data_IF_159351214247
#
_entry.id   IF_159351214247
#
_cell.length_a   1.000
_cell.length_b   1.000
_cell.length_c   1.000
_cell.angle_alpha   90.00
_cell.angle_beta   90.00
_cell.angle_gamma   90.00
#
_symmetry.space_group_name_H-M   'P 1'
#
loop_
_entity.id
_entity.type
_entity.pdbx_description
1 polymer ?
#
# COMPACT_ATOMS: atom_id res chain seq x y z
N UNK A 1 19.11 22.90 -15.18
CA UNK A 1 20.27 22.04 -15.98
C UNK A 1 19.62 21.69 -17.25
N UNK A 2 19.71 22.45 -18.54
CA UNK A 2 18.98 21.54 -19.80
C UNK A 2 19.78 19.97 -20.09
N UNK A 3 19.04 18.81 -20.05
CA UNK A 3 19.75 17.46 -20.26
C UNK A 3 20.35 17.80 -22.12
N UNK A 4 21.80 17.97 -22.25
CA UNK A 4 22.62 17.61 -23.38
C UNK A 4 22.20 16.35 -24.20
N UNK A 5 21.64 16.53 -25.24
CA UNK A 5 21.02 15.08 -25.94
C UNK A 5 22.49 14.23 -25.68
N UNK A 6 22.28 12.97 -24.84
CA UNK A 6 22.69 11.77 -25.15
C UNK A 6 23.34 11.16 -26.85
N UNK A 7 24.31 11.62 -26.38
CA UNK A 7 25.22 10.80 -28.36
C UNK A 7 25.10 9.33 -28.80
N UNK A 8 24.70 8.81 -27.63
CA UNK A 8 24.68 7.34 -27.67
C UNK A 8 23.60 6.92 -27.27
N UNK A 9 22.72 5.90 -28.56
CA UNK A 9 21.28 5.37 -28.08
C UNK A 9 21.51 3.72 -27.45
N UNK A 10 20.78 3.62 -26.90
CA UNK A 10 20.50 2.08 -26.28
C UNK A 10 20.91 1.78 -25.40
N UNK A 11 22.02 2.38 -24.46
CA UNK A 11 22.80 2.40 -23.78
C UNK A 11 22.05 2.48 -21.91
N UNK A 12 21.49 3.11 -21.97
CA UNK A 12 20.62 3.16 -20.69
C UNK A 12 19.09 3.28 -20.90
N UNK A 13 18.41 2.38 -20.27
CA UNK A 13 16.87 2.03 -19.82
C UNK A 13 16.63 3.61 -19.68
N UNK A 14 15.65 3.91 -20.86
CA UNK A 14 15.00 5.61 -21.00
C UNK A 14 14.28 5.68 -19.54
N UNK A 15 14.53 6.79 -19.35
CA UNK A 15 13.49 7.42 -18.58
C UNK A 15 13.92 8.23 -17.22
N UNK A 16 12.60 9.12 -17.10
CA UNK A 16 13.01 9.53 -15.29
C UNK A 16 13.20 8.78 -14.25
N UNK A 17 13.73 9.33 -13.24
CA UNK A 17 14.05 8.90 -11.99
C UNK A 17 13.41 10.01 -10.95
N UNK A 18 13.38 9.43 -9.78
CA UNK A 18 13.12 9.98 -9.00
C UNK A 18 14.63 9.89 -7.85
N UNK A 19 14.70 10.88 -7.19
CA UNK A 19 16.00 11.07 -6.17
C UNK A 19 15.48 10.83 -5.15
N UNK A 20 16.15 10.33 -4.07
CA UNK A 20 15.31 10.08 -2.60
C UNK A 20 16.91 10.39 -1.94
N UNK A 21 17.30 11.61 -1.34
CA UNK A 21 18.58 12.10 -0.79
C UNK A 21 18.84 11.63 0.14
N UNK A 22 20.21 11.30 0.54
CA UNK A 22 20.86 10.41 1.47
C UNK A 22 20.44 11.15 3.02
N UNK A 23 20.46 12.66 2.95
CA UNK A 23 19.53 12.96 3.88
C UNK A 23 18.93 12.80 4.26
N UNK A 24 17.48 12.20 3.63
CA UNK A 24 16.31 11.61 3.69
C UNK A 24 16.35 10.34 4.28
N UNK A 25 17.27 9.41 3.68
CA UNK A 25 17.55 7.69 4.00
C UNK A 25 18.01 8.26 5.24
N UNK A 26 18.62 9.13 5.72
CA UNK A 26 19.30 8.47 7.12
C UNK A 26 18.67 9.63 8.05
N UNK A 27 17.71 10.21 7.53
CA UNK A 27 16.78 10.77 8.74
C UNK A 27 16.35 9.94 9.73
N UNK A 28 16.13 10.02 10.71
CA UNK A 28 15.23 9.22 11.85
C UNK A 28 14.19 8.32 11.52
N UNK A 29 13.18 9.99 11.00
CA UNK A 29 11.88 9.69 9.99
C UNK A 29 11.73 8.13 9.06
N UNK A 30 13.07 8.21 8.31
CA UNK A 30 12.94 7.25 7.47
C UNK A 30 13.26 5.95 8.10
N UNK A 31 14.19 5.69 8.55
CA UNK A 31 14.52 4.25 9.66
C UNK A 31 13.45 4.24 10.15
N UNK A 32 12.48 4.69 11.29
CA UNK A 32 11.32 3.83 11.76
C UNK A 32 9.92 3.71 10.57
N UNK A 33 10.33 3.82 9.24
CA UNK A 33 9.30 3.54 8.37
C UNK A 33 9.29 2.11 8.55
N UNK A 34 7.81 1.55 8.09
CA UNK A 34 7.56 -0.74 7.63
C UNK A 34 8.18 -0.50 6.44
N UNK A 35 8.26 -1.69 5.98
CA UNK A 35 8.83 -1.98 4.29
C UNK A 35 7.35 -1.31 3.52
N UNK A 36 6.04 -1.72 3.73
CA UNK A 36 4.71 -1.43 2.95
C UNK A 36 5.02 0.27 3.11
N UNK A 37 5.29 0.88 3.85
CA UNK A 37 5.39 2.72 3.64
C UNK A 37 7.10 2.94 2.75
N UNK A 38 8.18 2.33 2.82
CA UNK A 38 8.93 1.94 2.13
C UNK A 38 8.53 2.01 0.87
N UNK A 39 7.87 0.87 0.33
CA UNK A 39 7.15 0.38 -0.89
C UNK A 39 6.48 1.60 -1.56
N UNK A 40 5.70 2.25 -0.71
CA UNK A 40 4.38 3.23 -0.84
C UNK A 40 5.10 4.18 -1.57
N UNK A 41 6.57 4.82 -0.79
CA UNK A 41 6.94 6.00 -0.81
C UNK A 41 7.90 5.94 -2.23
N UNK A 42 8.01 4.38 -2.55
CA UNK A 42 8.59 4.63 -4.44
C UNK A 42 7.80 4.72 -5.10
N UNK A 43 6.44 3.85 -4.73
CA UNK A 43 5.40 3.86 -5.77
C UNK A 43 4.88 5.32 -6.22
N UNK A 44 4.80 6.59 -4.92
CA UNK A 44 4.83 7.62 -5.07
C UNK A 44 5.48 8.12 -5.94
N UNK A 45 7.07 7.84 -5.34
CA UNK A 45 8.41 8.53 -6.53
C UNK A 45 7.98 8.43 -7.87
N UNK A 46 7.87 7.20 -7.70
CA UNK A 46 7.59 6.59 -9.74
C UNK A 46 6.56 7.59 -10.27
N UNK A 47 5.54 8.49 -9.67
CA UNK A 47 4.95 9.09 -10.39
C UNK A 47 4.94 10.66 -10.37
N UNK A 48 6.39 11.10 -10.00
CA UNK A 48 7.24 12.07 -9.65
C UNK A 48 7.76 12.50 -11.23
N UNK A 49 7.72 13.39 -12.05
CA UNK A 49 8.22 13.64 -12.80
C UNK A 49 9.11 15.10 -12.81
N UNK A 50 9.08 15.80 -11.64
CA UNK A 50 9.99 16.43 -11.64
C UNK A 50 9.11 17.85 -11.52
N UNK A 51 8.46 18.12 -12.05
CA UNK A 51 7.41 19.45 -11.65
C UNK A 51 5.32 19.07 -11.82
N UNK A 52 5.73 17.82 -11.10
CA UNK A 52 4.21 17.50 -10.55
C UNK A 52 4.17 17.21 -8.66
N UNK A 53 5.11 17.66 -7.95
CA UNK A 53 5.22 17.43 -6.67
C UNK A 53 3.91 17.69 -6.31
N UNK A 54 2.74 17.64 -4.91
CA UNK A 54 1.46 17.70 -4.68
C UNK A 54 0.97 17.30 -5.73
N UNK A 55 1.06 16.47 -7.15
CA UNK A 55 -0.04 15.96 -7.87
C UNK A 55 -0.23 14.23 -7.64
N UNK A 56 0.79 13.58 -6.55
CA UNK A 56 0.57 12.28 -6.71
C UNK A 56 -0.75 11.46 -6.37
N UNK A 57 -0.75 10.41 -6.30
CA UNK A 57 -1.97 9.89 -5.97
C UNK A 57 -1.93 7.95 -5.66
N UNK A 58 -2.62 7.92 -4.34
CA UNK A 58 -2.31 6.82 -3.72
C UNK A 58 -3.62 5.67 -4.02
N UNK A 59 -4.71 6.07 -4.95
CA UNK A 59 -5.53 5.53 -5.37
C UNK A 59 -5.65 3.87 -5.14
N UNK A 60 -6.52 3.47 -4.92
CA UNK A 60 -6.90 1.99 -4.70
C UNK A 60 -6.74 1.14 -6.36
N UNK A 61 -7.51 1.59 -7.45
CA UNK A 61 -7.30 0.94 -8.77
C UNK A 61 -5.88 1.33 -9.17
N UNK A 62 -4.65 2.58 -8.61
CA UNK A 62 -3.66 2.76 -9.02
C UNK A 62 -2.52 1.52 -8.40
N UNK A 63 -2.87 1.75 -7.01
CA UNK A 63 -1.95 0.74 -6.42
C UNK A 63 -2.42 -0.87 -6.67
N UNK A 64 -3.44 -0.86 -6.94
CA UNK A 64 -3.84 -2.74 -6.99
C UNK A 64 -3.05 -2.60 -8.38
N UNK A 65 -2.62 -1.97 -9.27
CA UNK A 65 -2.01 -2.51 -10.52
C UNK A 65 -0.76 -2.67 -9.94
N UNK A 66 -0.01 -1.75 -9.17
CA UNK A 66 1.26 -2.15 -8.42
C UNK A 66 1.63 -3.04 -7.83
N UNK A 67 0.28 -4.24 -7.61
CA UNK A 67 0.60 -5.13 -6.54
C UNK A 67 -0.17 -5.23 -5.29
N UNK A 68 -0.51 -4.38 -5.04
CA UNK A 68 -0.98 -3.94 -3.91
C UNK A 68 -2.25 -5.00 -3.45
N UNK A 69 -2.22 -5.52 -2.62
CA UNK A 69 -3.21 -6.69 -2.21
C UNK A 69 -4.67 -6.34 -1.24
N UNK A 70 -4.14 -5.05 -0.15
CA UNK A 70 -4.59 -4.74 0.91
C UNK A 70 -5.19 -3.60 0.93
N UNK A 71 -6.43 -2.93 1.04
CA UNK A 71 -6.73 -1.54 1.39
C UNK A 71 -6.02 -1.34 2.68
N UNK A 72 -6.71 -1.70 3.27
CA UNK A 72 -5.91 -1.39 5.56
C UNK A 72 -4.11 -1.40 4.76
N UNK A 73 -3.66 -2.56 4.50
CA UNK A 73 -2.16 -2.18 4.54
C UNK A 73 -1.91 -0.91 3.46
N UNK A 74 -2.14 -0.54 2.70
CA UNK A 74 -2.27 0.77 1.90
C UNK A 74 -2.72 2.05 2.40
N UNK A 75 -3.36 1.96 3.30
CA UNK A 75 -4.31 2.83 4.82
C UNK A 75 -3.07 2.89 5.84
N UNK A 76 -2.30 1.99 5.60
CA UNK A 76 -1.54 2.48 7.23
C UNK A 76 -0.52 2.86 6.82
N UNK A 77 0.09 2.17 5.57
CA UNK A 77 1.56 2.94 4.94
C UNK A 77 1.01 4.08 4.30
N UNK A 78 0.36 4.81 4.06
CA UNK A 78 -0.35 5.97 3.86
C UNK A 78 -0.43 6.92 5.24
N UNK A 79 -0.74 6.20 6.19
CA UNK A 79 -0.83 7.17 7.51
C UNK A 79 0.29 7.09 8.13
N UNK A 80 1.15 6.27 8.24
CA UNK A 80 2.48 6.17 8.54
C UNK A 80 3.40 7.13 7.60
N UNK A 81 3.23 7.29 6.44
CA UNK A 81 4.03 8.18 5.91
C UNK A 81 3.59 9.57 5.98
N UNK A 82 2.74 9.85 6.19
CA UNK A 82 1.94 11.11 7.14
C UNK A 82 2.40 11.45 8.18
N UNK A 83 2.05 10.28 9.19
CA UNK A 83 2.72 10.58 10.43
C UNK A 83 3.96 10.97 10.36
N UNK A 84 5.17 10.51 10.01
CA UNK A 84 6.42 10.32 9.67
C UNK A 84 6.90 11.91 9.08
N UNK A 85 6.00 12.34 8.21
CA UNK A 85 6.23 13.67 7.35
C UNK A 85 7.30 13.30 6.44
N UNK A 86 7.52 12.19 6.05
CA UNK A 86 7.73 12.40 4.55
C UNK A 86 7.16 12.16 3.37
N UNK A 87 5.73 12.43 3.50
CA UNK A 87 4.70 12.92 2.40
C UNK A 87 3.81 13.94 2.72
N UNK A 88 3.17 15.17 2.42
CA UNK A 88 1.67 15.93 2.66
C UNK A 88 0.91 15.60 2.54
N UNK A 89 -0.57 16.05 2.56
CA UNK A 89 -1.69 15.92 2.03
C UNK A 89 -1.91 16.90 1.23
N UNK A 90 -1.69 17.34 0.14
CA UNK A 90 -1.71 18.15 -1.09
C UNK A 90 -3.40 18.97 -1.41
N UNK A 91 -4.35 17.77 -1.16
CA UNK A 91 -5.54 18.08 -2.09
C UNK A 91 -6.20 16.71 -0.98
N UNK A 92 -7.51 17.48 -0.51
CA UNK A 92 -8.08 16.16 0.78
C UNK A 92 -9.40 15.43 -1.05
N UNK A 93 -9.07 14.07 -0.54
CA UNK A 93 -10.10 13.49 -1.53
C UNK A 93 -11.58 13.62 -1.08
N UNK A 94 -12.65 13.89 -1.74
CA UNK A 94 -13.69 12.99 -1.41
C UNK A 94 -14.49 12.25 -2.18
N UNK A 95 -16.09 12.07 -1.83
CA UNK A 95 -16.93 11.07 -3.29
C UNK A 95 -16.25 11.09 -4.61
N UNK A 96 -15.92 12.33 -5.02
CA UNK A 96 -15.90 12.03 -6.60
C UNK A 96 -14.25 12.63 -7.41
N UNK A 97 -13.81 13.20 -5.94
CA UNK A 97 -11.79 13.22 -5.87
C UNK A 97 -10.46 12.68 -5.00
N UNK A 98 -10.02 12.40 -5.49
CA UNK A 98 -8.65 11.62 -5.22
C UNK A 98 -7.50 12.53 -4.23
N UNK A 99 -7.61 11.67 -3.08
CA UNK A 99 -6.60 12.99 -2.26
C UNK A 99 -5.10 12.79 -2.94
N UNK A 100 -4.60 14.08 -2.92
CA UNK A 100 -3.52 14.30 -3.34
C UNK A 100 -2.43 14.63 -2.81
N UNK A 101 -0.75 14.06 -2.56
CA UNK A 101 0.45 14.13 -1.72
C UNK A 101 1.33 14.63 -2.50
N UNK A 102 2.00 15.19 -1.47
CA UNK A 102 3.74 15.89 -1.70
C UNK A 102 4.83 14.96 -1.53
N UNK A 103 6.16 15.41 -2.01
CA UNK A 103 7.35 14.63 -1.01
C UNK A 103 7.61 15.82 -0.57
N UNK A 104 8.30 15.66 0.95
CA UNK A 104 8.16 16.63 1.56
C UNK A 104 9.48 17.17 1.28
N UNK A 105 10.83 16.46 0.77
CA UNK A 105 12.06 16.91 0.61
C UNK A 105 11.78 18.07 -0.94
N UNK A 106 11.12 18.06 -1.86
CA UNK A 106 10.55 18.87 -2.68
C UNK A 106 9.87 19.87 -2.81
N UNK A 107 9.49 20.81 -2.97
CA UNK A 107 8.84 22.45 -3.31
C UNK A 107 7.48 21.55 -3.79
N UNK A 108 6.34 22.24 -3.32
CA UNK A 108 5.00 21.87 -4.13
C UNK A 108 5.07 23.01 -5.57
N UNK A 109 4.38 22.22 -6.47
CA UNK A 109 4.22 22.79 -7.60
C UNK A 109 3.19 22.91 -7.76
N UNK A 110 2.90 23.89 -8.87
CA UNK A 110 1.73 24.75 -9.09
C UNK A 110 0.44 23.64 -9.58
N UNK A 111 0.81 22.65 -10.11
CA UNK A 111 -0.12 21.00 -10.68
C UNK A 111 -1.38 21.66 -10.71
N UNK A 112 -1.38 22.65 -11.75
CA UNK A 112 -2.24 23.14 -12.61
C UNK A 112 -3.83 23.61 -12.03
N UNK A 113 -3.52 23.83 -10.90
CA UNK A 113 -4.82 24.51 -10.35
C UNK A 113 -5.70 23.82 -9.18
N UNK A 114 -5.23 22.07 -9.24
CA UNK A 114 -5.60 21.01 -8.55
C UNK A 114 -5.56 20.62 -7.18
N UNK A 115 -4.67 21.73 -6.50
CA UNK A 115 -3.98 21.40 -5.35
C UNK A 115 -5.43 22.31 -4.19
N UNK A 116 -5.34 21.85 -2.97
CA UNK A 116 -6.18 22.92 -2.14
C UNK A 116 -4.83 23.98 -1.60
N UNK A 117 -3.69 23.54 -1.57
CA UNK A 117 -2.52 24.23 -0.91
C UNK A 117 -1.68 25.41 -1.72
N UNK A 118 -1.57 26.28 -1.45
CA UNK A 118 -0.92 27.36 -2.48
C UNK A 118 0.96 26.70 -2.70
N UNK A 119 1.14 26.51 -4.37
CA UNK A 119 2.77 26.67 -4.87
C UNK A 119 3.81 27.16 -3.55
N UNK A 120 4.86 26.07 -3.16
CA UNK A 120 5.41 26.49 -2.35
C UNK A 120 7.09 26.39 -2.89
N UNK A 121 7.84 27.76 -3.03
CA UNK A 121 9.29 27.67 -3.19
C UNK A 121 10.44 27.00 -2.49
N UNK A 122 9.68 26.63 -1.36
CA UNK A 122 10.78 25.98 0.08
C UNK A 122 9.89 24.59 -0.02
N UNK A 123 10.83 23.41 -0.35
CA UNK A 123 10.30 22.62 0.74
C UNK A 123 10.44 22.30 2.07
N UNK A 124 9.14 21.59 2.14
CA UNK A 124 8.55 21.60 3.63
C UNK A 124 9.32 21.23 4.69
N UNK A 125 10.08 20.14 4.69
CA UNK A 125 10.98 19.65 5.15
C UNK A 125 10.59 18.63 6.54
N UNK A 126 9.28 18.20 6.67
CA UNK A 126 8.49 17.76 7.83
C UNK A 126 9.04 16.77 8.23
N UNK A 127 9.97 15.68 7.07
CA UNK A 127 10.52 14.55 7.31
C UNK A 127 12.01 14.86 8.41
N UNK A 128 12.63 16.12 8.55
CA UNK A 128 13.53 16.50 9.45
C UNK A 128 13.28 16.77 11.32
N UNK A 129 11.93 16.51 11.44
CA UNK A 129 11.23 16.50 12.66
C UNK A 129 11.33 14.92 13.31
N UNK A 130 11.83 14.63 14.29
CA UNK A 130 11.82 13.19 14.78
C UNK A 130 10.60 12.92 15.34
N UNK A 131 9.73 11.99 15.29
CA UNK A 131 8.29 11.87 15.13
C UNK A 131 8.28 10.16 16.60
N UNK A 132 7.53 10.12 17.17
CA UNK A 132 7.25 8.99 18.28
C UNK A 132 6.99 8.32 17.03
N UNK A 133 7.18 6.97 17.27
CA UNK A 133 7.04 5.67 16.77
C UNK A 133 5.71 5.63 16.80
N UNK A 134 4.96 5.18 15.65
CA UNK A 134 3.42 5.21 15.57
C UNK A 134 2.78 3.90 16.44
N UNK A 135 2.23 3.72 17.66
CA UNK A 135 1.32 2.66 17.89
C UNK A 135 0.72 1.88 16.64
N UNK A 136 1.67 0.60 16.61
CA UNK A 136 0.16 0.14 15.44
C UNK A 136 -1.09 -0.26 16.42
N UNK A 137 -2.10 0.00 15.48
CA UNK A 137 -3.41 -0.19 16.62
C UNK A 137 -3.23 -2.07 16.66
N UNK A 138 -3.53 -2.62 18.14
CA UNK A 138 -3.61 -3.94 18.51
C UNK A 138 -4.50 -4.31 17.43
N UNK A 139 -3.85 -5.64 16.84
CA UNK A 139 -4.75 -6.86 16.48
C UNK A 139 -5.88 -6.92 17.33
N UNK A 140 -7.48 -6.22 16.82
CA UNK A 140 -8.11 -7.19 17.55
C UNK A 140 -7.99 -9.05 17.64
N UNK A 141 -7.59 -9.24 18.35
CA UNK A 141 -7.92 -10.79 18.35
C UNK A 141 -9.06 -11.24 18.17
N UNK A 142 -9.04 -12.44 16.93
CA UNK A 142 -10.34 -13.05 16.50
C UNK A 142 -11.04 -13.48 17.48
N UNK A 143 -12.05 -12.87 17.74
CA UNK A 143 -12.92 -13.53 18.54
C UNK A 143 -13.04 -14.57 18.57
N UNK A 144 -12.66 -15.69 19.63
CA UNK A 144 -12.74 -17.65 19.64
C UNK A 144 -14.13 -17.60 18.68
N UNK A 145 -13.77 -18.45 17.99
CA UNK A 145 -15.09 -19.22 17.23
C UNK A 145 -15.73 -19.56 18.31
N UNK A 146 -17.61 -18.92 18.46
CA UNK A 146 -17.96 -20.07 19.73
C UNK A 146 -17.90 -21.36 19.31
N UNK A 147 -17.32 -22.31 20.21
CA UNK A 147 -17.47 -23.77 20.16
C UNK A 147 -18.62 -24.16 19.64
N UNK A 148 -19.14 -23.79 18.31
CA UNK A 148 -20.34 -24.73 18.54
C UNK A 148 -21.11 -24.95 16.70
N UNK A 149 -20.17 -24.09 16.27
CA UNK A 149 -20.63 -23.40 14.48
C UNK A 149 -20.53 -25.13 13.85
N UNK A 150 -21.03 -25.89 13.29
CA UNK A 150 -20.80 -27.19 12.63
C UNK A 150 -20.71 -26.86 11.16
N UNK A 151 -19.41 -26.68 10.61
CA UNK A 151 -19.48 -26.82 8.98
C UNK A 151 -19.85 -28.05 8.56
N UNK A 152 -21.60 -28.07 8.52
CA UNK A 152 -21.77 -29.04 7.38
C UNK A 152 -22.82 -28.35 6.12
N UNK A 153 -21.48 -27.89 5.17
CA UNK A 153 -21.89 -27.88 3.36
C UNK A 153 -21.73 -29.23 3.33
N UNK A 154 -23.04 -29.77 2.06
CA UNK A 154 -23.21 -30.90 2.20
C UNK A 154 -21.77 -31.96 1.54
N UNK A 155 -21.86 -32.50 2.28
CA UNK A 155 -20.74 -34.06 1.74
C UNK A 155 -21.84 -34.83 0.90
N UNK A 156 -22.06 -34.92 -0.06
CA UNK A 156 -23.05 -36.11 -0.76
C UNK A 156 -22.67 -37.46 -0.39
N UNK A 157 -22.74 -38.59 0.18
CA UNK A 157 -22.26 -39.66 0.61
C UNK A 157 -22.88 -40.74 0.07
N UNK A 158 -23.05 -41.05 -1.01
CA UNK A 158 -23.47 -42.18 -2.01
C UNK A 158 -23.19 -43.80 -1.00
N UNK A 159 -23.80 -43.89 -0.18
CA UNK A 159 -23.27 -45.42 0.75
C UNK A 159 -24.07 -46.88 -0.33
N UNK A 160 -23.43 -47.46 0.01
CA UNK A 160 -23.87 -48.79 -0.91
C UNK A 160 -24.04 -49.46 -0.14
N UNK A 161 -25.29 -50.03 -0.12
CA UNK A 161 -26.10 -51.15 0.42
C UNK A 161 -25.56 -52.11 0.21
N UNK A 162 -25.44 -52.84 1.81
CA UNK A 162 -24.95 -53.69 1.97
C UNK A 162 -25.88 -54.65 1.84
N UNK A 163 -26.39 -55.95 1.61
CA UNK A 163 -26.90 -56.87 1.68
C UNK A 163 -26.93 -57.79 1.91
N UNK A 164 -27.41 -57.76 3.70
CA UNK A 164 -26.99 -59.01 4.22
C UNK A 164 -27.43 -60.39 4.03
N UNK A 165 -26.66 -61.15 3.42
CA UNK A 165 -27.23 -62.65 3.20
C UNK A 165 -27.13 -63.68 4.65
N UNK A 166 -28.60 -63.88 5.22
CA UNK A 166 -28.54 -64.56 6.10
C UNK A 166 -28.32 -65.84 5.77
N UNK A 167 -27.74 -66.47 6.32
CA UNK A 167 -27.17 -68.09 6.79
C UNK A 167 -28.45 -68.95 7.20
N UNK A 168 -28.75 -69.78 6.47
CA UNK A 168 -30.04 -70.65 7.71
C UNK A 168 -29.14 -71.73 8.26
N UNK A 169 -29.91 -72.26 9.35
CA UNK A 169 -29.12 -73.16 10.33
C UNK A 169 -29.88 -74.62 10.21
N UNK A 170 -28.73 -75.38 9.97
CA UNK A 170 -28.90 -77.23 9.63
C UNK A 170 -29.28 -77.71 10.30
N UNK A 171 -30.63 -78.78 9.17
CA UNK A 171 -31.44 -79.75 10.05
C UNK A 171 -30.41 -80.39 10.72
N UNK A 172 -31.13 -81.00 12.07
CA UNK A 172 -30.62 -82.85 12.80
C UNK A 172 -31.83 -83.09 12.49
N UNK A 173 -31.12 -84.58 12.78
CA UNK A 173 -31.97 -85.64 12.82
C UNK A 173 -33.17 -86.01 13.92
#
# INVERSE_FOLDING_TARGET
>A
MARTRRKIVGRSDGGSFFALPHAVLESPSYRMLSAHAVKLLCDLGSQYKGGNNGGLCATWSLMHARGWKSRDTLGHALAELLHFGLIERTRQGGLHQCSLYALTWHAIDDCKGKLDCAPTRVPSGKWRQPQVAMLKPERKNRTPSPAGVSIRHGLRVNSPRIVELSTRPACQS
#
